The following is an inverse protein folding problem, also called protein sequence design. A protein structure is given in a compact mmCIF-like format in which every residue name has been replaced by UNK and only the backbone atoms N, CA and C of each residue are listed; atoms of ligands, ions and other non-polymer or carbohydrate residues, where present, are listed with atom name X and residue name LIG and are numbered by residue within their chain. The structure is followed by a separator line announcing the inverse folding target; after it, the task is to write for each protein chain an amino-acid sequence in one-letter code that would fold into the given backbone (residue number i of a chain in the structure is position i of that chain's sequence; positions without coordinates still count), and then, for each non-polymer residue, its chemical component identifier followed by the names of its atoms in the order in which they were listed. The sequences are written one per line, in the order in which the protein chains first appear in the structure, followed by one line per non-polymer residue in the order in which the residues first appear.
data_IF_454600909205
#
_entry.id   IF_454600909205
#
_cell.length_a   1.000
_cell.length_b   1.000
_cell.length_c   1.000
_cell.angle_alpha   90.00
_cell.angle_beta   90.00
_cell.angle_gamma   90.00
#
_symmetry.space_group_name_H-M   'P 1'
#
loop_
_entity.id
_entity.type
_entity.pdbx_description
1 polymer ?
#
# COMPACT_ATOMS: atom_id res chain seq x y z
N UNK A 1 -26.40 -6.34 -0.26
CA UNK A 1 -25.73 -4.69 -0.62
C UNK A 1 -24.80 -5.07 0.65
N UNK A 2 -23.25 -4.51 0.47
CA UNK A 2 -22.98 -4.43 2.03
C UNK A 2 -21.78 -3.68 2.03
N UNK A 3 -20.74 -2.95 3.79
CA UNK A 3 -20.11 -2.42 3.14
C UNK A 3 -18.62 -2.83 3.40
N UNK A 4 -17.47 -2.82 3.74
CA UNK A 4 -16.46 -2.86 4.23
C UNK A 4 -15.49 -2.15 4.19
N UNK A 5 -14.65 -2.72 4.93
CA UNK A 5 -13.40 -1.39 5.51
C UNK A 5 -12.37 -2.13 4.37
N UNK A 6 -11.64 -0.91 3.62
CA UNK A 6 -10.28 -1.58 2.61
C UNK A 6 -9.63 -0.70 2.33
N UNK A 7 -8.20 -0.81 2.11
CA UNK A 7 -7.34 -0.11 1.77
C UNK A 7 -7.40 0.42 0.71
N UNK A 8 -7.09 2.16 0.86
CA UNK A 8 -7.99 2.45 -0.73
C UNK A 8 -6.81 2.33 -1.56
N UNK A 9 -5.90 1.93 -1.71
CA UNK A 9 -4.75 1.87 -3.10
C UNK A 9 -5.15 0.21 -3.38
N UNK A 10 -6.19 -0.77 -2.91
CA UNK A 10 -6.54 -1.78 -3.68
C UNK A 10 -7.76 -1.81 -4.20
N UNK A 11 -8.74 -0.50 -4.10
CA UNK A 11 -9.93 -0.32 -4.56
C UNK A 11 -9.83 0.67 -5.81
N UNK A 12 -8.58 1.44 -6.06
CA UNK A 12 -8.53 2.49 -6.77
C UNK A 12 -9.25 2.44 -8.23
N UNK A 13 -9.62 1.53 -9.08
CA UNK A 13 -9.69 1.23 -10.55
C UNK A 13 -11.62 1.36 -9.73
N UNK A 14 -12.20 0.81 -8.55
CA UNK A 14 -13.63 0.44 -8.28
C UNK A 14 -14.01 2.36 -7.99
N UNK A 15 -13.31 2.70 -7.50
CA UNK A 15 -13.34 3.96 -6.47
C UNK A 15 -13.29 5.04 -8.06
N UNK A 16 -12.66 5.07 -9.09
CA UNK A 16 -12.56 5.50 -10.32
C UNK A 16 -14.11 5.36 -11.45
N UNK A 17 -13.72 4.35 -11.44
CA UNK A 17 -15.56 3.51 -12.22
C UNK A 17 -16.49 4.60 -11.55
N UNK A 18 -16.17 4.14 -10.67
CA UNK A 18 -17.99 4.60 -9.68
C UNK A 18 -18.28 3.03 -9.61
N UNK A 19 -17.90 1.95 -9.59
CA UNK A 19 -18.44 0.61 -9.12
C UNK A 19 -18.41 0.28 -7.54
N UNK A 20 -17.75 1.05 -6.89
CA UNK A 20 -17.62 1.71 -5.32
C UNK A 20 -17.50 3.03 -4.88
N UNK A 21 -18.33 2.99 -4.24
CA UNK A 21 -18.08 4.84 -3.28
C UNK A 21 -17.70 4.50 -2.06
N UNK A 22 -17.17 5.45 -1.33
CA UNK A 22 -16.38 6.08 0.01
C UNK A 22 -17.92 6.38 0.56
N UNK A 23 -18.41 6.56 1.38
CA UNK A 23 -19.90 7.03 1.65
C UNK A 23 -19.51 7.77 2.84
N UNK A 24 -18.00 7.69 3.56
CA UNK A 24 -17.63 8.19 4.74
C UNK A 24 -16.49 8.27 4.47
N UNK A 25 -15.94 9.71 3.96
CA UNK A 25 -14.76 10.14 3.94
C UNK A 25 -13.65 9.86 4.96
N UNK A 26 -13.45 9.42 6.18
CA UNK A 26 -13.08 9.02 7.59
C UNK A 26 -11.52 8.36 6.90
N UNK A 27 -10.75 8.38 7.34
CA UNK A 27 -9.73 8.01 6.98
C UNK A 27 -9.34 7.22 8.22
N UNK A 28 -9.65 5.61 8.50
CA UNK A 28 -9.40 4.70 9.65
C UNK A 28 -7.88 4.22 9.87
N UNK A 29 -6.97 4.78 10.39
CA UNK A 29 -5.62 3.88 10.79
C UNK A 29 -5.78 2.70 11.37
N UNK A 30 -5.37 1.32 10.69
CA UNK A 30 -5.14 0.02 11.17
C UNK A 30 -3.39 0.26 11.76
N UNK A 31 -3.49 -0.20 12.65
CA UNK A 31 -1.84 -1.11 13.46
C UNK A 31 -1.34 -1.96 12.47
N UNK A 32 -1.98 -2.24 11.27
CA UNK A 32 -1.12 -3.24 10.29
C UNK A 32 -0.14 -2.47 9.29
N UNK A 33 0.93 -2.67 9.19
CA UNK A 33 2.38 -2.71 8.13
C UNK A 33 2.25 -3.06 6.83
N UNK A 34 3.11 -3.15 6.04
CA UNK A 34 3.54 -3.95 4.91
C UNK A 34 5.09 -3.84 4.97
N UNK A 35 5.82 -5.06 5.36
CA UNK A 35 6.88 -5.41 5.73
C UNK A 35 7.87 -6.00 3.86
N UNK A 36 8.70 -5.36 3.95
CA UNK A 36 9.75 -5.81 2.84
C UNK A 36 10.65 -6.90 3.73
N UNK A 37 10.73 -8.16 3.12
CA UNK A 37 11.10 -9.28 3.97
C UNK A 37 11.90 -10.14 2.90
N UNK A 38 14.03 -9.84 3.24
CA UNK A 38 14.55 -10.51 2.44
C UNK A 38 15.40 -11.58 3.43
N UNK A 39 16.30 -12.79 2.94
CA UNK A 39 16.89 -13.49 3.51
C UNK A 39 18.14 -12.89 4.34
N UNK A 40 18.70 -13.03 5.55
CA UNK A 40 19.44 -12.51 5.76
C UNK A 40 21.00 -13.08 5.68
N UNK A 41 22.08 -12.38 5.96
CA UNK A 41 23.23 -13.03 5.47
C UNK A 41 23.49 -13.35 4.17
N UNK A 42 22.87 -12.84 3.13
CA UNK A 42 22.72 -12.55 1.57
C UNK A 42 23.30 -11.24 1.28
N UNK A 43 24.44 -10.89 1.19
CA UNK A 43 24.90 -9.46 0.40
C UNK A 43 25.01 -9.60 -1.34
N UNK A 44 23.80 -9.27 -1.40
CA UNK A 44 23.67 -8.46 -3.19
C UNK A 44 23.86 -7.26 -3.26
N UNK A 45 24.38 -5.76 -3.47
CA UNK A 45 24.36 -4.85 -3.99
C UNK A 45 23.29 -4.67 -4.72
N UNK A 46 22.56 -5.22 -5.73
CA UNK A 46 21.47 -4.75 -6.74
C UNK A 46 20.03 -5.42 -5.79
N UNK A 47 20.41 -6.10 -5.01
CA UNK A 47 19.00 -6.62 -3.72
C UNK A 47 18.87 -4.71 -2.85
N UNK A 48 19.92 -4.59 -2.44
CA UNK A 48 20.30 -3.73 -1.84
C UNK A 48 19.59 -2.20 -2.40
N UNK A 49 19.77 -2.39 -3.90
CA UNK A 49 19.57 -0.98 -4.15
C UNK A 49 18.21 -0.77 -4.73
N UNK A 50 17.18 -2.10 -4.91
CA UNK A 50 16.32 -2.66 -5.11
C UNK A 50 15.13 -1.94 -3.82
N UNK A 51 15.87 -2.71 -2.40
CA UNK A 51 15.57 -2.78 -1.32
C UNK A 51 15.05 -0.78 -0.90
N UNK A 52 16.30 -0.23 -1.21
CA UNK A 52 16.37 1.06 -1.15
C UNK A 52 14.88 2.01 -2.04
N UNK A 53 15.15 1.55 -3.59
CA UNK A 53 14.08 1.61 -4.38
C UNK A 53 12.28 1.82 -3.56
N UNK A 54 12.22 0.21 -3.28
CA UNK A 54 10.73 -0.19 -3.16
C UNK A 54 10.22 0.85 -1.86
N UNK A 55 10.92 1.06 -0.84
CA UNK A 55 10.67 1.64 0.08
C UNK A 55 10.60 3.44 0.02
N UNK A 56 11.41 3.91 -0.99
CA UNK A 56 11.50 5.44 -1.58
C UNK A 56 9.51 5.42 -2.04
N UNK A 57 9.08 4.39 -3.42
CA UNK A 57 8.13 4.06 -4.07
C UNK A 57 6.88 3.93 -2.82
N UNK A 58 7.11 3.02 -2.00
CA UNK A 58 6.16 2.54 -1.13
C UNK A 58 5.93 3.95 0.20
N UNK A 59 6.60 5.36 0.15
CA UNK A 59 6.21 6.36 0.19
C UNK A 59 5.53 7.14 -0.21
N UNK A 60 5.86 7.31 -1.45
CA UNK A 60 4.91 8.33 -2.28
C UNK A 60 3.87 7.63 -2.50
N UNK A 61 3.28 6.60 -2.24
CA UNK A 61 1.94 5.94 -2.62
C UNK A 61 1.14 6.50 -1.25
N UNK A 62 1.60 7.14 0.12
CA UNK A 62 1.27 7.08 1.19
C UNK A 62 0.42 8.76 1.21
N UNK A 63 1.09 9.73 -0.28
CA UNK A 63 0.27 10.96 -0.29
C UNK A 63 -0.79 11.06 -1.49
N UNK A 64 -1.20 10.11 -1.78
CA UNK A 64 -2.28 10.32 -2.86
C UNK A 64 -3.52 9.45 -2.14
#
# INVERSE_FOLDING_TARGET
AGAALVPSFLIGPELESGSLVCPLSIPLTSDDAYYLVRPDGVENPALERFCDWIVEEARGADAA
#
